data_IF_066475920095
#
_entry.id   IF_066475920095
#
_cell.length_a   1.000
_cell.length_b   1.000
_cell.length_c   1.000
_cell.angle_alpha   90.00
_cell.angle_beta   90.00
_cell.angle_gamma   90.00
#
_symmetry.space_group_name_H-M   'P 1'
#
loop_
_entity.id
_entity.type
_entity.pdbx_description
1 polymer ?
#
# COMPACT_ATOMS: atom_id res chain seq x y z
N UNK A 1 15.79 28.95 -27.20
CA UNK A 1 14.73 28.19 -27.74
C UNK A 1 15.41 26.81 -27.19
N UNK A 2 15.21 26.38 -26.07
CA UNK A 2 14.46 26.26 -24.70
C UNK A 2 15.47 25.52 -23.58
N UNK A 3 14.87 26.34 -22.43
CA UNK A 3 15.56 26.45 -21.05
C UNK A 3 14.38 25.06 -20.54
N UNK A 4 15.13 24.25 -20.66
CA UNK A 4 14.18 22.84 -20.00
C UNK A 4 14.34 23.49 -18.19
N UNK A 5 13.71 23.94 -17.52
CA UNK A 5 13.39 24.08 -16.32
C UNK A 5 13.10 22.85 -15.63
N UNK A 6 13.86 22.25 -14.99
CA UNK A 6 14.40 21.23 -13.75
C UNK A 6 12.54 21.75 -13.00
N UNK A 7 11.71 21.07 -13.02
CA UNK A 7 10.61 21.28 -12.21
C UNK A 7 11.16 20.41 -10.92
N UNK A 8 11.79 21.80 -9.73
CA UNK A 8 12.30 21.28 -8.38
C UNK A 8 11.02 21.03 -7.64
N UNK A 9 10.50 19.80 -7.21
CA UNK A 9 9.32 19.98 -6.48
C UNK A 9 9.91 20.14 -4.76
N UNK A 10 9.20 21.04 -4.49
CA UNK A 10 10.02 22.13 -3.35
C UNK A 10 8.86 21.33 -2.42
N UNK A 11 8.74 19.80 -2.14
CA UNK A 11 7.95 19.34 -1.33
C UNK A 11 7.66 19.48 -0.22
N UNK A 12 6.51 19.91 0.04
CA UNK A 12 5.76 20.21 1.37
C UNK A 12 5.56 18.31 1.34
N UNK A 13 6.16 17.86 3.03
CA UNK A 13 6.13 16.20 3.43
C UNK A 13 4.78 15.82 3.78
N UNK A 14 3.85 15.82 2.90
CA UNK A 14 2.44 15.67 3.06
C UNK A 14 2.46 14.05 3.62
N UNK A 15 1.17 13.85 4.79
CA UNK A 15 1.41 12.56 4.88
C UNK A 15 0.91 11.11 3.85
N UNK A 16 1.46 10.34 3.75
CA UNK A 16 1.47 9.05 2.59
C UNK A 16 0.51 8.25 3.43
N UNK A 17 -0.33 7.51 2.43
CA UNK A 17 -1.15 5.73 3.21
C UNK A 17 -0.14 4.97 3.03
N UNK A 18 0.41 4.21 3.45
CA UNK A 18 1.20 2.86 4.02
C UNK A 18 0.39 1.66 3.75
N UNK A 19 1.07 1.22 2.93
CA UNK A 19 0.32 -0.18 2.17
C UNK A 19 1.23 -1.29 2.69
N UNK A 20 0.78 -1.87 3.56
CA UNK A 20 1.57 -3.39 4.26
C UNK A 20 1.21 -4.25 3.54
N UNK A 21 2.16 -5.62 2.98
CA UNK A 21 2.16 -6.33 2.14
C UNK A 21 2.46 -7.22 3.24
N UNK A 22 2.12 -8.06 3.73
CA UNK A 22 2.79 -9.31 4.30
C UNK A 22 3.33 -10.68 3.91
N UNK A 23 4.51 -11.26 4.46
CA UNK A 23 5.13 -12.51 3.94
C UNK A 23 4.47 -13.39 3.74
N UNK A 24 5.37 -14.64 3.64
CA UNK A 24 4.61 -15.98 3.95
C UNK A 24 3.95 -16.64 4.69
N UNK A 25 2.85 -17.67 4.58
CA UNK A 25 2.31 -17.66 6.48
C UNK A 25 1.85 -16.74 7.32
N UNK A 26 1.49 -15.66 6.62
CA UNK A 26 1.07 -14.53 7.67
C UNK A 26 -0.40 -14.44 7.21
N UNK A 27 -1.00 -13.33 7.52
CA UNK A 27 -2.45 -11.94 6.88
C UNK A 27 -1.63 -10.96 7.19
N UNK A 28 -2.42 -9.81 6.85
CA UNK A 28 -2.97 -8.51 7.15
C UNK A 28 -3.01 -8.48 8.57
N UNK A 29 -3.52 -9.27 10.02
CA UNK A 29 -3.54 -9.29 11.05
C UNK A 29 -2.08 -9.08 11.88
N UNK A 30 -1.32 -9.83 10.79
CA UNK A 30 0.28 -9.53 11.74
C UNK A 30 0.81 -8.10 11.70
N UNK A 31 -0.01 -7.04 10.96
CA UNK A 31 0.19 -5.91 11.06
C UNK A 31 -0.58 -5.06 12.11
N UNK A 32 -1.75 -4.98 12.93
CA UNK A 32 -2.35 -4.68 13.46
C UNK A 32 -1.79 -4.10 14.37
N UNK A 33 -0.91 -4.31 15.16
CA UNK A 33 -0.31 -3.26 16.59
C UNK A 33 0.39 -2.19 15.79
N UNK A 34 1.14 -2.05 14.68
CA UNK A 34 1.62 -1.55 13.00
C UNK A 34 0.58 -0.45 13.19
N UNK A 35 -0.07 -0.75 12.40
CA UNK A 35 -1.43 -0.07 12.32
C UNK A 35 -2.12 0.62 13.09
N UNK A 36 -2.04 0.43 14.42
CA UNK A 36 -2.55 1.07 15.67
C UNK A 36 -1.39 2.12 16.17
N UNK A 37 -0.47 1.88 15.78
CA UNK A 37 0.72 3.40 15.92
C UNK A 37 1.16 3.67 14.86
N UNK A 38 0.65 3.57 13.70
CA UNK A 38 0.32 5.01 12.52
C UNK A 38 -1.01 5.39 12.70
N UNK A 39 -1.60 4.83 12.81
CA UNK A 39 -3.25 5.60 13.26
C UNK A 39 -2.91 6.70 14.02
N UNK A 40 -1.77 6.03 15.48
CA UNK A 40 -2.28 7.38 16.64
C UNK A 40 -1.01 8.05 15.93
N UNK A 41 -0.60 8.24 15.01
CA UNK A 41 0.35 9.17 14.40
C UNK A 41 0.08 10.38 13.26
N UNK A 42 -1.38 9.68 13.32
CA UNK A 42 -2.00 10.00 11.46
C UNK A 42 -1.67 9.62 10.52
N UNK A 43 -0.87 8.77 10.78
CA UNK A 43 -0.35 8.04 9.00
C UNK A 43 -1.68 7.01 8.73
N UNK A 44 -2.05 7.24 7.68
CA UNK A 44 -2.92 6.51 7.23
C UNK A 44 -2.64 5.13 6.68
N UNK A 45 -3.27 3.81 7.19
CA UNK A 45 -2.57 2.38 6.39
C UNK A 45 -3.62 1.47 6.07
N UNK A 46 -3.10 0.95 5.08
CA UNK A 46 -4.25 -0.35 4.52
C UNK A 46 -3.17 -1.57 4.65
N UNK A 47 -3.85 -2.64 5.52
CA UNK A 47 -3.27 -4.00 5.15
C UNK A 47 -3.97 -4.68 4.30
N UNK A 48 -3.36 -5.57 3.70
CA UNK A 48 -4.03 -6.22 2.50
C UNK A 48 -3.70 -7.83 2.63
N UNK A 49 -4.48 -8.48 2.58
CA UNK A 49 -4.45 -9.80 2.91
C UNK A 49 -4.73 -10.68 1.69
N UNK A 50 -3.47 -10.93 1.46
CA UNK A 50 -3.51 -11.88 -0.47
C UNK A 50 -4.20 -13.06 -0.40
N UNK A 51 -4.09 -13.27 -1.62
CA UNK A 51 -5.05 -14.62 -1.73
C UNK A 51 -4.68 -15.60 -1.09
N UNK A 52 -5.60 -16.11 -0.62
CA UNK A 52 -5.42 -18.04 0.36
C UNK A 52 -5.36 -17.29 1.82
N UNK A 53 -5.14 -16.06 2.42
CA UNK A 53 -4.48 -15.75 3.38
C UNK A 53 -5.69 -15.31 4.01
N UNK A 54 -5.54 -14.67 5.42
CA UNK A 54 -6.15 -14.35 6.50
C UNK A 54 -7.85 -14.49 6.50
N UNK A 55 -8.41 -13.27 5.61
CA UNK A 55 -9.40 -13.24 5.46
C UNK A 55 -10.14 -12.81 3.83
N UNK A 56 -8.79 -13.16 3.12
CA UNK A 56 -9.18 -12.97 1.58
C UNK A 56 -10.10 -14.66 1.54
N UNK A 57 -11.33 -14.88 0.35
CA UNK A 57 -11.69 -15.18 0.21
C UNK A 57 -11.15 -15.71 -1.17
N UNK A 58 -10.10 -15.33 -2.06
CA UNK A 58 -9.86 -16.44 -2.77
C UNK A 58 -8.51 -17.17 -2.71
N UNK A 59 -8.73 -17.84 -4.28
CA UNK A 59 -7.91 -19.28 -3.73
C UNK A 59 -6.44 -18.55 -3.76
N UNK A 60 -5.29 -19.55 -2.58
CA UNK A 60 -4.05 -19.36 -2.74
C UNK A 60 -3.19 -19.27 -3.96
N UNK A 61 -2.47 -18.56 -4.61
CA UNK A 61 -1.91 -17.95 -5.93
C UNK A 61 -0.12 -18.44 -5.66
N UNK A 62 0.25 -18.25 -6.56
CA UNK A 62 1.98 -17.92 -6.99
C UNK A 62 1.94 -16.27 -6.48
N UNK A 63 3.55 -16.29 -6.34
CA UNK A 63 4.46 -15.05 -6.28
C UNK A 63 3.83 -14.04 -7.58
N UNK A 64 3.17 -14.55 -9.12
CA UNK A 64 2.48 -13.75 -9.94
C UNK A 64 1.09 -13.10 -9.33
N UNK A 65 0.45 -13.82 -8.98
CA UNK A 65 -1.09 -13.61 -8.30
C UNK A 65 -0.99 -12.90 -7.28
N UNK A 66 -0.31 -13.06 -6.08
CA UNK A 66 -0.09 -12.17 -5.04
C UNK A 66 0.99 -10.71 -5.62
N UNK A 67 1.70 -10.42 -6.46
CA UNK A 67 1.88 -8.93 -6.90
C UNK A 67 1.05 -8.33 -7.52
N UNK A 68 -0.13 -9.27 -8.65
CA UNK A 68 -1.28 -8.59 -9.35
C UNK A 68 -2.38 -7.81 -8.42
N UNK A 69 -2.29 -9.22 -6.76
CA UNK A 69 -3.25 -8.46 -5.79
C UNK A 69 -2.65 -7.28 -5.69
N UNK A 70 -1.43 -6.97 -5.06
CA UNK A 70 -1.14 -5.96 -4.94
C UNK A 70 -1.60 -4.56 -6.27
N UNK A 71 -1.28 -4.88 -7.60
CA UNK A 71 -0.97 -3.58 -7.95
C UNK A 71 -3.03 -3.70 -8.51
N UNK A 72 -3.85 -4.70 -8.07
CA UNK A 72 -5.29 -4.37 -8.50
C UNK A 72 -5.61 -3.43 -7.35
N UNK A 73 -5.07 -3.31 -6.13
CA UNK A 73 -4.84 -2.65 -4.69
C UNK A 73 -4.66 -1.38 -4.90
N UNK A 74 -3.61 -1.11 -5.20
CA UNK A 74 -3.16 0.29 -5.61
C UNK A 74 -3.64 0.99 -6.81
N UNK A 75 -4.65 0.31 -7.66
CA UNK A 75 -5.17 0.91 -8.99
C UNK A 75 -6.45 1.12 -7.77
N UNK A 76 -7.09 1.05 -7.33
CA UNK A 76 -8.46 0.77 -6.59
C UNK A 76 -7.95 1.88 -5.39
N UNK A 77 -6.88 1.91 -4.57
CA UNK A 77 -6.58 3.39 -4.52
C UNK A 77 -6.45 4.65 -5.04
N UNK A 78 -5.99 4.09 -6.13
CA UNK A 78 -6.20 5.42 -7.19
C UNK A 78 -7.13 5.92 -7.84
N UNK A 79 -8.19 5.64 -8.13
CA UNK A 79 -9.70 5.28 -8.48
C UNK A 79 -10.50 6.32 -7.15
N UNK A 80 -9.67 6.38 -6.11
CA UNK A 80 -10.32 6.26 -4.30
C UNK A 80 -9.61 7.67 -4.39
N UNK A 81 -8.59 8.57 -5.03
CA UNK A 81 -7.29 9.74 -4.64
C UNK A 81 -6.75 9.28 -3.90
N UNK A 82 -6.11 8.29 -3.28
CA UNK A 82 -5.24 8.22 -2.86
C UNK A 82 -4.26 7.82 -3.32
N UNK A 83 -3.26 9.15 -3.15
CA UNK A 83 -2.07 9.57 -4.30
C UNK A 83 -1.10 9.11 -3.65
N UNK A 84 0.07 8.50 -4.65
CA UNK A 84 1.55 8.23 -4.01
C UNK A 84 1.47 7.19 -2.73
N UNK A 85 0.92 6.35 -2.69
CA UNK A 85 1.07 5.30 -1.30
C UNK A 85 2.77 4.59 -1.59
N UNK A 86 2.95 4.44 -0.01
CA UNK A 86 4.58 3.85 -0.10
C UNK A 86 3.63 2.06 0.44
N UNK A 87 4.45 1.64 -0.28
CA UNK A 87 4.22 0.05 -0.35
C UNK A 87 5.60 -0.47 0.38
N UNK A 88 5.20 -1.45 1.55
CA UNK A 88 5.58 -1.44 2.73
C UNK A 88 5.82 -3.25 2.45
#
# INVERSE_FOLDING_TARGET
MTDSAATTDTGTTSVRTVVLVHGAWHGAWCYAALQTELDRRGVPSLAVDLPGHGASLAPLTDLHGDARCVVDTLAVLGERGVESPVLV
#
